data_IF_345879436586
#
_entry.id   IF_345879436586
#
_cell.length_a   1.000
_cell.length_b   1.000
_cell.length_c   1.000
_cell.angle_alpha   90.00
_cell.angle_beta   90.00
_cell.angle_gamma   90.00
#
_symmetry.space_group_name_H-M   'P 1'
#
loop_
_entity.id
_entity.type
_entity.pdbx_description
1 polymer ?
#
# COMPACT_ATOMS: atom_id res chain seq x y z
N UNK A 1 -28.55 15.55 -5.54
CA UNK A 1 -29.34 15.18 -4.75
C UNK A 1 -29.28 13.70 -4.25
N UNK A 2 -29.47 13.58 -2.73
CA UNK A 2 -29.25 12.19 -2.40
C UNK A 2 -30.50 11.45 -2.59
N UNK A 3 -29.66 10.13 -2.45
CA UNK A 3 -30.23 8.98 -1.75
C UNK A 3 -29.36 7.31 -2.53
N UNK A 4 -28.16 6.76 -1.76
CA UNK A 4 -28.48 6.14 -0.69
C UNK A 4 -28.87 4.62 -1.44
N UNK A 5 -26.83 4.06 -0.96
CA UNK A 5 -26.82 2.41 -1.07
C UNK A 5 -27.88 2.07 0.29
N UNK A 6 -28.37 0.93 -0.02
CA UNK A 6 -28.41 -0.67 0.90
C UNK A 6 -27.30 -1.30 1.05
N UNK A 7 -26.81 -1.81 1.29
CA UNK A 7 -25.29 -2.94 0.86
C UNK A 7 -26.35 -3.67 2.25
N UNK A 8 -26.73 -4.80 1.42
CA UNK A 8 -27.35 -5.50 2.61
C UNK A 8 -26.30 -6.31 3.17
N UNK A 9 -26.30 -6.53 4.39
CA UNK A 9 -25.42 -6.77 5.72
C UNK A 9 -24.77 -8.39 5.17
N UNK A 10 -23.34 -8.71 4.69
CA UNK A 10 -22.73 -9.71 5.01
C UNK A 10 -22.60 -9.84 6.84
N UNK A 11 -23.28 -11.01 6.88
CA UNK A 11 -23.59 -11.22 8.69
C UNK A 11 -22.50 -12.03 8.75
N UNK A 12 -21.50 -10.70 9.49
CA UNK A 12 -20.18 -10.65 9.96
C UNK A 12 -20.58 -12.37 10.84
N UNK A 13 -19.44 -13.46 11.28
CA UNK A 13 -19.83 -14.58 12.30
C UNK A 13 -19.05 -13.79 13.60
N UNK A 14 -19.05 -12.31 13.43
CA UNK A 14 -17.96 -12.33 14.26
C UNK A 14 -18.62 -11.74 16.07
N UNK A 15 -19.42 -12.79 16.28
CA UNK A 15 -20.24 -12.81 17.37
C UNK A 15 -20.19 -13.87 18.73
N UNK A 16 -19.19 -15.39 17.93
CA UNK A 16 -19.13 -16.43 18.54
C UNK A 16 -18.50 -16.84 19.55
N UNK A 17 -18.41 -16.79 20.73
CA UNK A 17 -17.62 -16.86 21.71
C UNK A 17 -16.84 -17.86 21.33
N UNK A 18 -15.31 -17.70 21.12
CA UNK A 18 -13.99 -19.01 20.96
C UNK A 18 -14.30 -19.89 21.78
N UNK A 19 -14.65 -20.06 23.03
CA UNK A 19 -14.84 -20.93 23.69
C UNK A 19 -16.01 -22.53 23.58
N UNK A 20 -17.02 -21.71 23.22
CA UNK A 20 -17.87 -22.04 22.44
C UNK A 20 -17.89 -23.39 21.55
N UNK A 21 -17.21 -22.63 20.48
CA UNK A 21 -16.82 -23.13 19.61
C UNK A 21 -15.82 -24.34 19.41
N UNK A 22 -14.94 -24.30 20.94
CA UNK A 22 -14.01 -25.33 21.08
C UNK A 22 -15.01 -26.14 21.76
N UNK A 23 -16.04 -26.17 22.74
CA UNK A 23 -16.94 -27.44 23.37
C UNK A 23 -17.55 -27.67 22.05
N UNK A 24 -18.20 -27.20 21.22
CA UNK A 24 -18.65 -27.83 20.39
C UNK A 24 -17.85 -28.89 18.98
N UNK A 25 -16.95 -28.18 18.87
CA UNK A 25 -15.63 -28.98 18.34
C UNK A 25 -15.33 -30.20 18.80
N UNK A 26 -15.13 -30.33 20.24
CA UNK A 26 -14.61 -31.55 20.98
C UNK A 26 -16.16 -32.12 20.93
N UNK A 27 -17.08 -32.05 21.11
CA UNK A 27 -18.43 -33.36 21.43
C UNK A 27 -18.42 -33.88 19.81
N UNK A 28 -18.57 -32.67 18.62
CA UNK A 28 -17.93 -33.54 17.15
C UNK A 28 -16.73 -33.98 17.16
N UNK A 29 -15.91 -33.92 17.70
CA UNK A 29 -15.15 -35.25 17.30
C UNK A 29 -15.18 -36.60 18.26
N UNK A 30 -15.80 -36.31 19.49
CA UNK A 30 -16.11 -38.05 19.84
C UNK A 30 -17.18 -38.56 19.59
N UNK A 31 -18.33 -37.77 18.56
CA UNK A 31 -19.25 -38.72 17.68
C UNK A 31 -18.52 -38.96 16.27
N UNK A 32 -17.95 -38.20 15.46
CA UNK A 32 -17.18 -38.49 14.53
C UNK A 32 -15.69 -38.55 13.97
N UNK A 33 -15.28 -39.62 14.85
CA UNK A 33 -13.92 -40.14 14.58
C UNK A 33 -12.97 -39.82 13.96
N UNK A 34 -13.74 -40.26 12.44
CA UNK A 34 -13.10 -40.00 10.94
C UNK A 34 -13.07 -39.03 10.31
N UNK A 35 -13.29 -38.03 11.40
CA UNK A 35 -12.88 -36.48 10.24
C UNK A 35 -11.44 -36.19 10.64
N UNK A 36 -10.83 -35.11 9.72
CA UNK A 36 -10.16 -34.18 10.30
C UNK A 36 -9.93 -33.14 11.05
N UNK A 37 -8.81 -33.11 11.57
CA UNK A 37 -8.79 -31.82 12.99
C UNK A 37 -9.46 -30.34 11.73
N UNK A 38 -9.07 -29.98 10.54
CA UNK A 38 -9.82 -29.32 9.33
C UNK A 38 -10.99 -29.18 8.98
N UNK A 39 -11.23 -30.47 8.82
CA UNK A 39 -12.80 -30.69 8.50
C UNK A 39 -13.31 -30.75 10.08
N UNK A 40 -13.08 -31.09 10.89
CA UNK A 40 -14.25 -30.66 12.13
C UNK A 40 -13.51 -29.28 13.14
N UNK A 41 -12.91 -28.48 12.55
CA UNK A 41 -12.91 -27.24 12.96
C UNK A 41 -13.94 -26.65 11.40
N UNK A 42 -14.37 -26.63 10.21
CA UNK A 42 -15.02 -26.15 9.50
C UNK A 42 -16.68 -26.70 10.05
N UNK A 43 -17.08 -27.99 10.21
CA UNK A 43 -18.05 -28.40 10.74
C UNK A 43 -18.41 -27.98 11.83
N UNK A 44 -17.72 -27.31 12.97
CA UNK A 44 -17.94 -26.94 14.10
C UNK A 44 -18.47 -25.63 13.64
N UNK A 45 -17.97 -24.32 13.01
CA UNK A 45 -18.72 -23.43 12.40
C UNK A 45 -20.25 -23.30 11.84
N UNK A 46 -19.95 -24.64 10.71
CA UNK A 46 -21.94 -24.62 10.26
C UNK A 46 -22.65 -24.98 11.58
N UNK A 47 -22.05 -25.55 12.35
CA UNK A 47 -23.29 -25.97 13.17
C UNK A 47 -23.18 -24.84 14.41
N UNK A 48 -22.29 -23.72 14.44
CA UNK A 48 -22.61 -22.60 15.26
C UNK A 48 -23.02 -21.73 14.94
N UNK A 49 -22.98 -21.29 13.49
CA UNK A 49 -24.03 -20.68 12.70
C UNK A 49 -25.79 -21.47 12.66
N UNK A 50 -25.90 -22.46 12.81
CA UNK A 50 -27.26 -23.17 12.68
C UNK A 50 -27.82 -22.54 14.20
N UNK A 51 -26.95 -22.98 15.36
CA UNK A 51 -27.29 -22.97 16.78
C UNK A 51 -27.66 -21.17 16.65
N UNK A 52 -26.75 -20.42 16.24
CA UNK A 52 -27.02 -18.96 16.21
C UNK A 52 -28.45 -18.31 15.92
N UNK A 53 -28.82 -19.26 13.95
CA UNK A 53 -30.02 -18.91 13.64
C UNK A 53 -31.47 -19.75 14.50
N UNK A 54 -31.24 -20.69 15.09
CA UNK A 54 -32.29 -21.16 15.82
C UNK A 54 -32.20 -20.62 16.95
N UNK A 55 -31.47 -19.97 18.09
CA UNK A 55 -31.77 -19.16 19.31
C UNK A 55 -32.25 -17.85 18.67
N UNK A 56 -32.86 -17.39 17.38
CA UNK A 56 -33.31 -15.84 17.09
C UNK A 56 -34.88 -16.26 17.07
N UNK A 57 -35.21 -17.61 16.85
CA UNK A 57 -36.37 -18.00 16.77
C UNK A 57 -37.41 -18.01 18.31
N UNK A 58 -38.27 -18.08 17.94
CA UNK A 58 -39.70 -18.33 19.26
C UNK A 58 -39.52 -19.60 19.85
N UNK A 59 -40.11 -19.76 21.22
CA UNK A 59 -40.15 -21.07 21.75
C UNK A 59 -40.94 -21.97 21.04
N UNK A 60 -42.35 -21.07 20.32
CA UNK A 60 -42.80 -22.19 20.30
C UNK A 60 -42.49 -22.66 18.55
N UNK A 61 -42.07 -21.83 17.59
CA UNK A 61 -40.85 -22.21 16.69
C UNK A 61 -39.64 -23.25 16.53
N UNK A 62 -38.76 -23.07 17.80
CA UNK A 62 -38.23 -24.22 18.23
C UNK A 62 -38.83 -25.18 18.45
N UNK A 63 -39.64 -25.31 18.69
CA UNK A 63 -40.31 -26.87 19.03
C UNK A 63 -40.57 -27.28 17.83
N UNK A 64 -41.72 -26.50 17.12
CA UNK A 64 -42.25 -27.02 15.78
C UNK A 64 -40.76 -27.32 14.75
N UNK A 65 -39.51 -26.50 14.93
CA UNK A 65 -38.44 -27.30 14.23
C UNK A 65 -37.71 -29.03 14.45
N UNK A 66 -38.19 -28.22 16.16
CA UNK A 66 -37.92 -30.39 16.08
C UNK A 66 -38.43 -31.03 16.34
N UNK A 67 -40.13 -30.90 16.02
CA UNK A 67 -40.92 -32.14 15.73
C UNK A 67 -40.80 -33.21 14.56
N UNK A 68 -39.98 -32.51 13.69
CA UNK A 68 -39.41 -32.86 12.45
C UNK A 68 -37.89 -33.07 11.97
N UNK A 69 -37.55 -34.30 12.80
CA UNK A 69 -35.43 -34.30 12.59
C UNK A 69 -35.67 -34.57 11.18
N UNK A 70 -36.39 -35.43 10.23
CA UNK A 70 -35.91 -35.47 9.14
C UNK A 70 -36.02 -34.48 8.39
N UNK A 71 -37.07 -33.75 8.10
CA UNK A 71 -36.87 -32.70 7.41
C UNK A 71 -36.23 -31.04 7.49
N UNK A 72 -36.13 -31.46 8.94
CA UNK A 72 -34.97 -30.20 9.04
C UNK A 72 -33.33 -30.71 8.87
N UNK A 73 -33.39 -32.07 8.46
CA UNK A 73 -31.83 -32.41 7.93
C UNK A 73 -31.74 -31.88 6.83
N UNK A 74 -32.79 -32.26 6.11
CA UNK A 74 -32.41 -32.38 4.77
C UNK A 74 -32.78 -30.80 3.97
N UNK A 75 -33.83 -29.50 4.99
CA UNK A 75 -33.75 -28.56 5.09
C UNK A 75 -32.24 -27.85 4.81
N UNK A 76 -31.39 -28.08 5.95
CA UNK A 76 -30.42 -28.06 5.89
C UNK A 76 -29.01 -28.44 4.79
N UNK A 77 -29.15 -29.76 4.47
CA UNK A 77 -29.37 -30.39 2.70
C UNK A 77 -28.98 -29.56 1.86
N UNK A 78 -30.27 -28.97 1.88
CA UNK A 78 -30.23 -28.33 0.53
C UNK A 78 -29.80 -26.63 0.67
N UNK A 79 -29.97 -26.25 1.89
CA UNK A 79 -29.20 -24.85 2.38
C UNK A 79 -27.70 -25.14 1.90
N UNK A 80 -26.85 -26.18 2.72
CA UNK A 80 -25.71 -25.97 2.38
C UNK A 80 -25.20 -26.31 0.88
N UNK A 81 -25.92 -27.22 0.38
CA UNK A 81 -25.94 -27.14 -1.02
C UNK A 81 -26.03 -26.24 -1.98
N UNK A 82 -26.71 -25.17 -1.81
CA UNK A 82 -27.30 -23.74 -2.61
C UNK A 82 -26.04 -23.09 -2.07
N UNK A 83 -25.50 -22.68 -0.77
CA UNK A 83 -24.58 -21.55 -0.49
C UNK A 83 -23.09 -22.17 -1.21
N UNK A 84 -22.78 -23.83 -1.48
CA UNK A 84 -21.41 -24.34 -2.27
C UNK A 84 -22.04 -23.82 -3.64
N UNK A 85 -23.19 -23.99 -4.24
CA UNK A 85 -23.52 -23.96 -5.74
C UNK A 85 -23.62 -21.92 -6.02
N UNK A 86 -24.30 -21.32 -5.09
CA UNK A 86 -23.60 -19.88 -5.22
C UNK A 86 -22.51 -19.81 -5.20
N UNK A 87 -21.48 -20.07 -4.41
CA UNK A 87 -19.90 -20.13 -4.17
C UNK A 87 -19.40 -19.95 -5.30
N UNK A 88 -19.52 -21.39 -5.98
CA UNK A 88 -18.72 -21.54 -7.56
C UNK A 88 -19.38 -21.28 -8.37
N UNK A 89 -20.18 -20.47 -8.17
CA UNK A 89 -20.53 -19.36 -9.10
C UNK A 89 -20.08 -17.77 -9.17
N UNK A 90 -19.80 -17.66 -8.41
CA UNK A 90 -18.95 -16.62 -8.08
C UNK A 90 -17.38 -16.74 -8.38
N UNK A 91 -16.97 -18.04 -8.03
CA UNK A 91 -15.71 -18.42 -8.92
C UNK A 91 -15.45 -18.79 -9.78
N UNK A 92 -16.46 -18.43 -11.08
CA UNK A 92 -16.37 -19.04 -12.57
C UNK A 92 -14.31 -19.40 -12.81
N UNK A 93 -14.05 -20.76 -13.07
CA UNK A 93 -13.22 -20.76 -13.36
C UNK A 93 -12.88 -20.05 -14.51
N UNK A 94 -11.68 -19.09 -14.72
CA UNK A 94 -11.34 -18.69 -15.85
C UNK A 94 -10.55 -20.09 -16.31
N UNK A 95 -11.22 -20.56 -17.68
CA UNK A 95 -10.64 -21.44 -18.61
C UNK A 95 -9.36 -20.74 -19.15
N UNK A 96 -8.23 -20.66 -18.43
CA UNK A 96 -7.08 -20.00 -19.25
C UNK A 96 -6.92 -21.06 -20.29
N UNK A 97 -7.00 -20.71 -21.27
CA UNK A 97 -7.03 -22.04 -22.47
C UNK A 97 -5.33 -22.22 -22.86
N UNK A 98 -4.50 -21.16 -22.50
CA UNK A 98 -3.06 -21.49 -22.59
C UNK A 98 -2.76 -21.91 -21.24
N UNK A 99 -1.33 -22.25 -21.01
CA UNK A 99 -0.12 -22.87 -19.57
C UNK A 99 -0.54 -21.46 -19.07
N UNK A 100 -0.72 -20.85 -18.19
CA UNK A 100 0.11 -19.38 -17.60
C UNK A 100 1.43 -19.36 -18.06
N UNK A 101 2.03 -18.83 -18.98
CA UNK A 101 3.57 -18.21 -19.13
C UNK A 101 4.22 -17.80 -18.19
N UNK A 102 4.75 -18.20 -17.26
CA UNK A 102 5.49 -17.68 -16.28
C UNK A 102 6.82 -17.52 -16.63
N UNK A 103 6.94 -16.26 -17.08
CA UNK A 103 8.04 -15.48 -17.60
C UNK A 103 9.03 -16.02 -16.59
N UNK A 104 10.08 -16.63 -16.61
CA UNK A 104 11.36 -16.19 -15.89
C UNK A 104 12.82 -15.66 -16.29
N UNK A 105 11.97 -14.48 -17.20
CA UNK A 105 13.04 -13.68 -18.00
C UNK A 105 14.10 -13.97 -18.80
N UNK A 106 14.80 -13.45 -19.56
CA UNK A 106 16.07 -13.83 -20.23
C UNK A 106 17.29 -13.60 -18.73
N UNK A 107 16.85 -13.10 -17.72
CA UNK A 107 17.84 -13.48 -16.59
C UNK A 107 18.31 -12.01 -16.49
N UNK A 108 19.41 -11.63 -15.62
CA UNK A 108 20.02 -10.15 -15.70
C UNK A 108 21.46 -10.55 -16.57
N UNK A 109 21.77 -9.76 -17.78
CA UNK A 109 22.77 -9.63 -18.35
C UNK A 109 24.12 -9.49 -17.91
N UNK A 110 25.22 -9.88 -18.01
CA UNK A 110 26.34 -9.86 -17.57
C UNK A 110 26.75 -8.41 -17.29
N UNK A 111 27.48 -8.12 -15.88
CA UNK A 111 27.46 -6.49 -15.71
C UNK A 111 28.70 -6.05 -16.88
N UNK A 112 27.99 -5.01 -17.20
CA UNK A 112 29.17 -4.40 -18.24
C UNK A 112 30.17 -3.37 -17.64
N UNK A 113 31.45 -3.53 -17.94
CA UNK A 113 32.38 -2.37 -17.69
C UNK A 113 31.93 -0.99 -17.85
N UNK A 114 32.51 0.00 -16.26
CA UNK A 114 31.99 1.42 -15.96
C UNK A 114 32.02 1.93 -17.47
N UNK A 115 33.17 2.16 -17.94
CA UNK A 115 33.55 2.94 -19.62
C UNK A 115 32.78 2.52 -20.32
N UNK A 116 32.20 1.39 -20.96
CA UNK A 116 31.42 1.16 -21.60
C UNK A 116 30.12 1.13 -21.65
N UNK A 117 29.55 1.56 -20.12
CA UNK A 117 28.28 1.75 -18.88
C UNK A 117 27.92 2.94 -19.83
N UNK A 118 29.11 4.03 -18.99
CA UNK A 118 28.89 5.63 -19.23
C UNK A 118 28.94 5.83 -20.81
N UNK A 119 29.76 5.23 -22.08
CA UNK A 119 29.39 5.10 -22.89
C UNK A 119 28.38 4.81 -23.64
N UNK A 120 27.44 3.62 -23.79
CA UNK A 120 26.21 3.64 -23.70
C UNK A 120 25.24 4.30 -23.41
N UNK A 121 25.32 4.53 -21.87
CA UNK A 121 24.60 5.85 -21.19
C UNK A 121 24.22 6.87 -22.34
N UNK A 122 25.63 7.50 -22.43
CA UNK A 122 25.80 8.98 -23.02
C UNK A 122 25.10 8.85 -24.34
N UNK A 123 25.16 7.83 -25.06
CA UNK A 123 24.58 7.02 -26.52
C UNK A 123 23.10 7.44 -26.60
N UNK A 124 22.89 7.03 -25.40
CA UNK A 124 20.92 7.13 -25.21
C UNK A 124 20.54 8.19 -24.95
N UNK A 125 21.40 8.82 -23.67
CA UNK A 125 20.65 10.06 -22.97
C UNK A 125 20.91 11.63 -24.27
N UNK A 126 19.23 12.12 -23.62
CA UNK A 126 18.83 12.93 -24.51
C UNK A 126 19.58 14.29 -23.40
N UNK A 127 20.12 15.14 -23.99
CA UNK A 127 19.87 16.85 -23.57
C UNK A 127 19.05 17.11 -23.17
N UNK A 128 18.66 17.49 -21.26
CA UNK A 128 17.38 17.90 -20.93
C UNK A 128 18.02 18.96 -20.42
N UNK A 129 16.92 19.74 -20.25
CA UNK A 129 17.53 21.52 -19.53
C UNK A 129 16.95 21.41 -18.43
N UNK A 130 18.15 22.00 -17.33
CA UNK A 130 17.42 21.67 -15.74
C UNK A 130 16.17 22.20 -15.27
N UNK A 131 15.45 22.79 -16.23
CA UNK A 131 14.81 23.44 -15.45
C UNK A 131 13.10 22.73 -16.10
N UNK A 132 13.19 22.04 -17.14
CA UNK A 132 12.33 20.94 -17.73
C UNK A 132 12.23 19.85 -16.31
N UNK A 133 13.07 19.12 -16.17
CA UNK A 133 12.68 18.53 -14.55
C UNK A 133 12.89 18.91 -13.33
N UNK A 134 13.45 19.94 -12.82
CA UNK A 134 13.71 20.59 -11.62
C UNK A 134 12.78 21.77 -11.71
N UNK A 135 11.73 21.70 -12.10
CA UNK A 135 10.64 22.57 -12.11
C UNK A 135 11.27 24.20 -12.09
N UNK A 136 11.05 25.21 -11.94
CA UNK A 136 11.20 26.91 -11.75
C UNK A 136 12.24 26.74 -10.74
N UNK A 137 13.49 27.26 -11.24
CA UNK A 137 14.86 27.67 -10.58
C UNK A 137 15.17 29.09 -10.79
N UNK A 138 16.12 29.55 -9.91
CA UNK A 138 16.72 30.38 -9.15
C UNK A 138 17.89 30.53 -8.95
N UNK A 139 18.96 31.79 -9.77
CA UNK A 139 20.25 32.24 -9.41
C UNK A 139 20.27 33.18 -7.86
N UNK A 140 21.42 32.96 -7.11
CA UNK A 140 21.43 33.68 -5.47
C UNK A 140 21.00 35.05 -5.64
N UNK A 141 21.67 36.02 -6.92
CA UNK A 141 21.29 37.14 -7.15
C UNK A 141 19.36 37.01 -7.17
N UNK A 142 18.80 36.31 -7.65
CA UNK A 142 17.60 36.12 -8.15
C UNK A 142 16.44 35.81 -6.75
N UNK A 143 17.06 35.31 -6.00
CA UNK A 143 16.51 34.64 -4.45
C UNK A 143 16.49 35.91 -3.95
N UNK A 144 17.90 36.63 -3.86
CA UNK A 144 17.85 37.75 -2.74
C UNK A 144 16.65 38.84 -2.89
N UNK A 145 16.84 39.16 -4.46
CA UNK A 145 15.40 39.74 -4.97
C UNK A 145 14.35 39.19 -4.47
N UNK A 146 13.79 38.59 -4.81
CA UNK A 146 12.56 37.64 -4.60
C UNK A 146 12.17 37.51 -3.14
N UNK A 147 13.40 36.78 -2.40
CA UNK A 147 12.37 36.73 -1.23
C UNK A 147 13.22 37.29 -0.02
N UNK A 148 14.10 38.16 -0.57
CA UNK A 148 15.12 39.19 0.57
C UNK A 148 16.27 38.09 1.42
N UNK A 149 16.48 37.03 0.51
CA UNK A 149 17.39 35.84 1.30
C UNK A 149 18.71 36.17 0.98
N UNK A 150 20.25 36.88 1.75
CA UNK A 150 20.85 36.84 1.58
C UNK A 150 22.25 36.24 0.99
N UNK A 151 22.65 36.63 -0.39
CA UNK A 151 24.00 35.21 -0.68
C UNK A 151 24.49 34.47 0.39
N UNK A 152 25.03 34.96 1.35
CA UNK A 152 25.71 34.57 2.35
C UNK A 152 25.19 33.30 3.01
N UNK A 153 23.36 33.86 3.60
CA UNK A 153 22.41 33.07 4.10
C UNK A 153 22.32 31.80 3.62
N UNK A 154 21.82 32.26 1.80
CA UNK A 154 21.88 30.95 1.09
C UNK A 154 23.03 30.32 0.83
N UNK A 155 24.44 30.69 1.02
CA UNK A 155 25.39 29.70 1.14
C UNK A 155 25.55 28.93 2.58
N UNK A 156 25.09 29.55 3.53
CA UNK A 156 25.33 28.57 4.74
C UNK A 156 24.27 27.64 4.66
N UNK A 157 23.22 27.85 3.65
CA UNK A 157 21.53 26.92 4.04
C UNK A 157 22.58 25.93 3.01
N UNK A 158 23.18 25.90 2.32
CA UNK A 158 23.58 25.14 1.14
C UNK A 158 24.43 24.06 1.70
N UNK A 159 25.75 24.69 2.21
CA UNK A 159 26.99 24.30 3.07
C UNK A 159 26.37 23.29 4.12
N UNK A 160 24.88 23.17 4.88
CA UNK A 160 24.54 22.34 5.99
C UNK A 160 23.41 21.78 5.22
N UNK A 161 22.99 21.63 4.01
CA UNK A 161 22.23 20.43 3.40
C UNK A 161 20.37 20.91 3.56
N UNK A 162 20.89 21.91 3.99
CA UNK A 162 19.14 22.73 4.59
C UNK A 162 18.63 23.36 3.01
N UNK A 163 18.94 23.53 1.81
CA UNK A 163 19.02 23.73 0.52
C UNK A 163 19.87 22.90 -0.39
N UNK A 164 19.17 22.48 -1.53
CA UNK A 164 19.97 21.86 -2.66
C UNK A 164 20.03 23.12 -3.92
N UNK A 165 20.93 22.90 -3.86
CA UNK A 165 21.92 23.78 -5.40
C UNK A 165 22.24 22.80 -6.21
N UNK A 166 21.98 23.28 -7.34
CA UNK A 166 22.14 22.33 -8.98
C UNK A 166 23.10 22.80 -9.82
N UNK A 167 23.58 22.34 -10.17
CA UNK A 167 24.60 22.72 -11.17
C UNK A 167 24.12 23.01 -12.48
N UNK A 168 24.09 24.36 -12.73
CA UNK A 168 23.66 24.60 -14.54
C UNK A 168 25.46 24.79 -14.79
N UNK A 169 25.53 24.36 -16.19
CA UNK A 169 26.99 23.78 -16.20
C UNK A 169 27.61 23.52 -15.29
N UNK A 170 29.44 23.90 -15.52
CA UNK A 170 29.94 23.60 -14.77
C UNK A 170 30.24 24.30 -14.01
N UNK A 171 30.29 25.85 -13.28
CA UNK A 171 30.23 26.28 -11.97
C UNK A 171 29.26 26.89 -11.38
N UNK A 172 27.87 27.11 -12.15
CA UNK A 172 27.06 27.82 -11.46
C UNK A 172 26.02 26.98 -10.90
N UNK A 173 25.59 27.40 -9.59
CA UNK A 173 24.60 26.66 -9.06
C UNK A 173 23.19 27.29 -9.13
N UNK A 174 22.27 27.16 -9.21
CA UNK A 174 20.76 27.46 -9.16
C UNK A 174 20.08 27.03 -8.28
N UNK A 175 18.79 26.96 -7.81
CA UNK A 175 18.22 26.54 -6.42
C UNK A 175 17.01 26.28 -7.16
N UNK A 176 16.03 25.33 -7.15
CA UNK A 176 14.90 25.14 -7.47
C UNK A 176 14.20 26.12 -6.51
N UNK A 177 12.74 26.60 -6.85
CA UNK A 177 11.90 27.62 -5.62
C UNK A 177 11.47 26.61 -5.34
N UNK A 178 10.95 25.41 -5.88
CA UNK A 178 9.60 24.50 -4.92
C UNK A 178 10.32 24.28 -3.52
N UNK A 179 11.82 24.70 -2.99
CA UNK A 179 11.98 23.93 -1.71
C UNK A 179 11.99 24.92 -0.84
N UNK A 180 11.43 26.12 -1.15
CA UNK A 180 11.32 27.45 -0.36
C UNK A 180 10.16 27.80 0.09
N UNK A 181 9.41 28.49 1.36
CA UNK A 181 8.53 28.75 2.32
C UNK A 181 8.70 29.91 2.56
N UNK A 182 8.04 30.58 2.14
CA UNK A 182 8.10 32.20 2.47
C UNK A 182 9.87 32.74 2.62
N UNK A 183 10.07 32.39 1.70
CA UNK A 183 12.03 32.82 1.17
C UNK A 183 12.93 31.86 2.67
N UNK A 184 12.35 30.77 3.00
CA UNK A 184 13.43 29.92 4.22
C UNK A 184 13.00 28.57 3.53
N UNK A 185 14.05 27.63 3.66
CA UNK A 185 13.71 25.87 3.54
C UNK A 185 13.20 25.42 3.80
N UNK A 186 12.57 24.89 3.49
CA UNK A 186 11.37 23.79 4.10
C UNK A 186 11.96 22.94 5.24
N UNK A 187 11.58 22.76 6.31
CA UNK A 187 12.04 21.94 7.16
C UNK A 187 12.60 20.64 7.34
N UNK A 188 13.40 19.90 7.84
CA UNK A 188 13.74 19.25 7.22
C UNK A 188 15.04 18.46 5.42
N UNK A 189 14.80 19.47 5.53
CA UNK A 189 15.85 19.10 4.13
C UNK A 189 17.08 18.61 4.36
N UNK A 190 17.75 19.16 5.41
CA UNK A 190 19.24 18.76 5.99
C UNK A 190 19.02 17.21 6.27
N UNK A 191 17.92 16.92 7.04
CA UNK A 191 17.91 15.37 7.21
C UNK A 191 17.87 14.25 6.28
N UNK A 192 17.44 14.59 5.20
CA UNK A 192 16.88 14.21 4.02
C UNK A 192 18.14 14.34 2.87
N UNK A 193 18.79 15.18 2.77
CA UNK A 193 20.26 15.60 2.21
C UNK A 193 21.49 14.85 2.78
N UNK A 194 21.34 14.32 3.84
CA UNK A 194 22.15 13.27 4.97
C UNK A 194 22.19 12.04 4.26
N UNK A 195 20.87 11.60 4.22
CA UNK A 195 20.57 10.01 3.80
C UNK A 195 20.76 10.15 2.19
N UNK A 196 20.13 11.07 1.37
CA UNK A 196 20.70 11.40 -0.11
C UNK A 196 22.06 11.93 -0.46
N UNK A 197 22.97 11.95 -0.78
CA UNK A 197 24.69 12.98 -0.44
C UNK A 197 24.29 13.38 -1.83
N UNK A 198 23.37 12.94 -3.06
CA UNK A 198 23.92 12.92 -4.46
C UNK A 198 22.86 14.14 -4.68
N UNK A 199 23.07 15.78 -4.77
CA UNK A 199 21.80 16.63 -5.40
C UNK A 199 21.09 16.60 -6.12
N UNK A 200 21.41 16.02 -7.22
CA UNK A 200 20.73 15.58 -8.16
C UNK A 200 19.34 14.61 -8.14
N UNK A 201 19.82 13.50 -7.49
CA UNK A 201 19.03 12.09 -6.56
C UNK A 201 18.18 12.90 -5.38
N UNK A 202 18.81 13.52 -4.93
CA UNK A 202 17.48 13.95 -3.59
C UNK A 202 16.61 15.23 -4.23
N UNK A 203 16.89 15.87 -5.25
CA UNK A 203 15.70 16.77 -5.68
C UNK A 203 14.78 15.93 -6.60
N UNK A 204 15.00 15.20 -7.32
CA UNK A 204 14.33 14.24 -8.41
C UNK A 204 13.23 12.97 -6.88
N UNK A 205 14.06 12.82 -5.97
CA UNK A 205 13.25 11.96 -4.73
C UNK A 205 12.16 13.04 -4.75
N UNK A 206 12.77 14.13 -4.25
CA UNK A 206 11.90 14.96 -3.35
C UNK A 206 10.48 15.45 -3.98
N UNK A 207 10.57 15.43 -5.32
CA UNK A 207 9.31 16.25 -6.40
C UNK A 207 9.24 15.22 -6.85
N UNK A 208 9.35 13.65 -6.80
CA UNK A 208 8.30 12.40 -7.48
C UNK A 208 7.10 11.97 -7.00
N UNK A 209 6.20 11.68 -6.78
CA UNK A 209 4.82 11.24 -6.58
C UNK A 209 5.42 9.88 -6.09
N UNK A 210 4.90 9.45 -4.95
CA UNK A 210 5.46 8.24 -4.06
C UNK A 210 4.41 7.26 -3.64
N UNK A 211 3.44 6.83 -4.24
CA UNK A 211 2.51 6.06 -3.94
C UNK A 211 2.08 5.08 -2.41
N UNK A 212 3.16 4.66 -2.02
CA UNK A 212 3.79 4.12 -0.71
C UNK A 212 3.72 5.70 0.21
N UNK A 213 4.21 6.32 0.64
CA UNK A 213 3.58 7.70 1.16
C UNK A 213 2.61 8.30 0.98
N UNK A 214 1.84 8.42 -0.20
CA UNK A 214 0.20 9.20 -1.47
C UNK A 214 0.68 10.73 -1.32
N UNK A 215 1.95 11.20 -1.85
CA UNK A 215 2.20 11.73 -2.33
C UNK A 215 3.96 12.11 -2.93
N UNK A 216 4.35 13.31 -2.86
CA UNK A 216 5.69 13.65 -3.03
C UNK A 216 6.30 14.20 -1.30
N UNK A 217 7.58 13.93 -1.53
CA UNK A 217 8.01 13.71 -0.10
C UNK A 217 7.76 15.70 -0.14
N UNK A 218 8.63 16.14 -0.64
CA UNK A 218 8.39 17.67 -0.06
C UNK A 218 7.25 18.37 -0.32
N UNK A 219 6.04 18.03 -0.93
CA UNK A 219 4.98 18.12 -0.07
C UNK A 219 4.32 17.60 0.83
N UNK A 220 4.70 16.34 1.43
CA UNK A 220 4.76 15.94 2.50
C UNK A 220 5.02 16.62 3.64
N UNK A 221 6.32 17.13 3.41
CA UNK A 221 7.49 18.23 4.25
C UNK A 221 6.79 19.27 4.60
N UNK A 222 6.10 19.91 3.29
CA UNK A 222 5.08 21.32 3.78
C UNK A 222 3.76 21.33 4.77
N UNK A 223 3.52 19.87 4.43
CA UNK A 223 2.27 19.60 5.52
C UNK A 223 2.67 19.14 6.80
N UNK A 224 3.82 19.25 6.96
CA UNK A 224 4.81 18.71 8.73
C UNK A 224 4.63 17.06 8.53
N UNK A 225 4.87 16.41 7.64
CA UNK A 225 4.67 15.01 7.70
C UNK A 225 6.31 14.42 7.00
N UNK A 226 6.65 15.47 8.19
CA UNK A 226 8.70 14.54 7.86
C UNK A 226 9.29 13.32 8.17
N UNK A 227 8.28 12.61 9.33
CA UNK A 227 9.00 11.53 9.81
C UNK A 227 8.64 10.34 8.89
N UNK A 228 7.62 10.82 8.39
CA UNK A 228 6.98 9.52 7.08
C UNK A 228 8.30 9.34 6.05
N UNK A 229 8.37 11.05 5.87
CA UNK A 229 9.07 11.27 4.42
C UNK A 229 10.82 10.65 5.07
N UNK A 230 11.32 10.92 6.13
CA UNK A 230 12.39 10.43 6.50
C UNK A 230 12.25 9.25 6.40
N UNK A 231 11.35 8.34 6.88
CA UNK A 231 11.21 6.85 7.03
C UNK A 231 11.33 6.24 5.99
N UNK A 232 10.56 6.92 4.42
CA UNK A 232 10.56 6.50 3.35
C UNK A 232 12.13 6.77 2.30
N UNK A 233 13.11 8.01 3.09
CA UNK A 233 14.08 8.03 2.38
C UNK A 233 15.23 6.92 3.18
N UNK A 234 14.86 6.83 4.56
CA UNK A 234 15.97 5.62 5.12
C UNK A 234 15.53 4.01 4.37
N UNK A 235 14.61 3.69 4.34
CA UNK A 235 14.06 2.76 3.46
C UNK A 235 14.76 2.70 1.56
N UNK A 236 14.35 3.44 0.92
CA UNK A 236 15.00 3.75 -0.18
C UNK A 236 16.50 3.79 -0.56
N UNK A 237 17.42 4.13 0.64
CA UNK A 237 18.52 4.82 0.12
C UNK A 237 19.78 4.30 1.70
N UNK A 238 18.85 4.18 2.60
CA UNK A 238 19.74 3.73 3.88
C UNK A 238 20.11 2.57 3.73
#
# INVERSE_FOLDING_TARGET
>A
MVTSVRKSSATSLSGLNPAAIADVVEVLARHNPRLSKTALAATGRVVAAVTAATARLAADQQRRLVADERELAQAVAVAVAGLIAEADVRLAPLAVGKSVEVSQGAGLPAPVDLDEGRRRLAAFAEPTRLEDWAGPVAGPAEIEKTFGTKRSTLHDWQRRGAVIGLLRGERKHVFPLAQFVDGRPVEGMAQVTRIIANPRVAWQWLIRTKPDIGGSPLDLMKNGRLDEVLAAAERDFG
#
